data_IF_129072687605
#
_entry.id   IF_129072687605
#
_cell.length_a   1.000
_cell.length_b   1.000
_cell.length_c   1.000
_cell.angle_alpha   90.00
_cell.angle_beta   90.00
_cell.angle_gamma   90.00
#
_symmetry.space_group_name_H-M   'P 1'
#
loop_
_entity.id
_entity.type
_entity.pdbx_description
1 polymer ?
#
# COMPACT_ATOMS: atom_id res chain seq x y z
N UNK A 1 -22.75 14.73 19.11
CA UNK A 1 -21.44 14.08 20.05
C UNK A 1 -21.39 12.83 19.04
N UNK A 2 -22.22 12.20 19.16
CA UNK A 2 -22.62 10.55 18.52
C UNK A 2 -22.21 10.67 17.41
N UNK A 3 -22.61 11.46 16.19
CA UNK A 3 -22.96 12.20 15.13
C UNK A 3 -21.40 12.54 14.44
N UNK A 4 -20.79 13.33 15.33
CA UNK A 4 -19.51 13.50 15.17
C UNK A 4 -17.95 12.70 15.08
N UNK A 5 -18.59 11.67 15.60
CA UNK A 5 -17.91 10.54 16.13
C UNK A 5 -17.81 9.21 14.79
N UNK A 6 -19.00 9.51 14.48
CA UNK A 6 -19.62 8.12 13.24
C UNK A 6 -19.12 9.37 11.91
N UNK A 7 -18.71 10.59 12.18
CA UNK A 7 -18.45 11.22 10.48
C UNK A 7 -16.64 10.85 10.37
N UNK A 8 -15.88 10.89 11.70
CA UNK A 8 -14.85 10.81 11.69
C UNK A 8 -14.30 9.11 11.63
N UNK A 9 -15.35 8.07 12.20
CA UNK A 9 -15.13 7.01 12.02
C UNK A 9 -14.74 6.50 10.02
N UNK A 10 -16.31 7.03 8.84
CA UNK A 10 -16.25 7.36 7.88
C UNK A 10 -14.68 7.83 7.01
N UNK A 11 -14.03 8.99 7.80
CA UNK A 11 -13.28 9.75 7.26
C UNK A 11 -12.35 8.64 7.17
N UNK A 12 -12.22 8.12 8.29
CA UNK A 12 -10.88 6.94 8.50
C UNK A 12 -11.29 6.05 7.71
N UNK A 13 -12.38 5.45 7.50
CA UNK A 13 -12.56 4.53 6.50
C UNK A 13 -12.20 4.57 5.30
N UNK A 14 -12.71 6.06 4.69
CA UNK A 14 -12.46 6.28 3.46
C UNK A 14 -10.62 6.32 2.77
N UNK A 15 -10.28 7.31 4.23
CA UNK A 15 -8.90 7.19 3.90
C UNK A 15 -7.98 6.25 4.07
N UNK A 16 -8.58 4.87 4.81
CA UNK A 16 -8.02 3.37 4.38
C UNK A 16 -8.20 3.01 3.13
N UNK A 17 -9.43 2.87 2.35
CA UNK A 17 -9.80 2.40 1.48
C UNK A 17 -9.23 2.98 0.22
N UNK A 18 -8.75 4.52 -0.26
CA UNK A 18 -8.02 4.91 -0.82
C UNK A 18 -6.49 4.85 -0.86
N UNK A 19 -5.95 4.56 0.47
CA UNK A 19 -4.84 3.75 0.53
C UNK A 19 -4.36 2.38 0.09
N UNK A 20 -5.68 1.90 0.58
CA UNK A 20 -5.57 0.44 0.07
C UNK A 20 -5.46 0.36 -1.99
N UNK A 21 -6.63 1.39 -2.32
CA UNK A 21 -6.19 1.33 -3.73
C UNK A 21 -4.94 1.90 -4.48
N UNK A 22 -4.33 3.18 -3.31
CA UNK A 22 -3.24 3.34 -3.87
C UNK A 22 -2.18 2.16 -4.21
N UNK A 23 -2.16 1.14 -2.76
CA UNK A 23 -1.07 0.22 -2.44
C UNK A 23 -1.47 -0.77 -4.10
N UNK A 24 -3.11 -1.52 -4.33
CA UNK A 24 -2.80 -2.11 -5.43
C UNK A 24 -2.66 -0.86 -6.59
N UNK A 25 -2.60 -0.09 -6.71
CA UNK A 25 -2.27 0.81 -8.01
C UNK A 25 -0.83 0.57 -7.98
N UNK A 26 0.22 0.99 -7.17
CA UNK A 26 0.98 1.05 -7.01
C UNK A 26 1.97 -0.37 -7.20
N UNK A 27 1.72 -1.63 -6.54
CA UNK A 27 2.05 -3.22 -7.28
C UNK A 27 1.31 -3.47 -8.74
N UNK A 28 0.30 -2.53 -9.35
CA UNK A 28 0.07 -3.02 -10.92
C UNK A 28 1.70 -2.21 -11.68
N UNK A 29 1.67 -0.57 -11.01
CA UNK A 29 2.55 -0.29 -12.05
C UNK A 29 3.99 -0.55 -11.40
N UNK A 30 4.42 -1.46 -10.42
CA UNK A 30 5.90 -1.63 -10.20
C UNK A 30 6.51 -2.75 -11.08
N UNK A 31 5.38 -3.53 -11.74
CA UNK A 31 5.48 -4.82 -12.52
C UNK A 31 5.18 -3.93 -14.27
N UNK A 32 5.32 -2.64 -14.38
CA UNK A 32 5.51 -1.80 -15.86
C UNK A 32 6.91 -1.73 -15.95
N UNK A 33 7.67 -0.98 -17.20
CA UNK A 33 8.87 -0.87 -17.11
C UNK A 33 9.31 0.87 -17.10
N UNK A 34 7.77 1.94 -16.88
CA UNK A 34 8.02 2.97 -16.52
C UNK A 34 8.30 3.00 -15.50
N UNK A 35 9.10 3.69 -15.72
CA UNK A 35 10.24 4.50 -13.75
C UNK A 35 9.04 5.64 -13.30
N UNK A 36 8.50 6.77 -14.52
CA UNK A 36 8.30 8.17 -14.13
C UNK A 36 6.70 7.37 -13.10
N UNK A 37 5.80 6.54 -13.69
CA UNK A 37 4.90 5.72 -13.35
C UNK A 37 5.05 5.60 -11.96
N UNK A 38 6.07 4.44 -11.58
CA UNK A 38 6.53 3.73 -10.00
C UNK A 38 6.96 4.86 -9.60
N UNK A 39 7.35 5.92 -9.75
CA UNK A 39 7.53 7.09 -8.64
C UNK A 39 6.06 7.76 -8.55
N UNK A 40 5.38 7.97 -9.54
CA UNK A 40 4.08 8.44 -8.91
C UNK A 40 3.16 7.87 -8.74
N UNK A 41 3.01 6.35 -8.47
CA UNK A 41 2.63 5.49 -7.72
C UNK A 41 2.88 5.84 -6.57
N UNK A 42 4.23 5.51 -6.29
CA UNK A 42 4.76 5.91 -4.96
C UNK A 42 4.65 7.09 -3.83
N UNK A 43 4.60 7.87 -4.87
CA UNK A 43 3.88 9.11 -4.18
C UNK A 43 2.65 9.36 -3.92
N UNK A 44 2.00 8.91 -4.77
CA UNK A 44 0.20 8.69 -4.51
C UNK A 44 0.24 7.66 -3.13
N UNK A 45 0.72 6.91 -3.35
CA UNK A 45 0.73 5.46 -2.00
C UNK A 45 1.02 6.41 -0.72
N UNK A 46 2.09 7.27 -0.92
CA UNK A 46 2.91 8.25 0.67
C UNK A 46 1.81 9.01 0.91
N UNK A 47 1.38 9.64 -0.07
CA UNK A 47 0.51 10.41 0.22
C UNK A 47 -0.95 10.16 0.78
N UNK A 48 -1.66 9.08 0.12
CA UNK A 48 -2.66 8.23 1.18
C UNK A 48 -2.71 8.15 2.25
N UNK A 49 -1.21 7.82 2.87
CA UNK A 49 -0.58 7.01 4.28
C UNK A 49 -0.78 8.23 4.91
N UNK A 50 -0.28 9.38 4.57
CA UNK A 50 0.13 10.94 5.50
C UNK A 50 -1.53 11.38 5.79
N UNK A 51 -2.33 11.34 4.76
CA UNK A 51 -3.56 11.64 5.06
C UNK A 51 -4.27 10.62 6.03
N UNK A 52 -4.12 9.03 6.01
CA UNK A 52 -4.65 8.35 7.10
C UNK A 52 -4.03 8.84 8.53
N UNK A 53 -2.71 8.64 8.71
CA UNK A 53 -2.06 9.13 9.76
C UNK A 53 -2.95 10.60 10.67
N UNK A 54 -2.54 12.02 9.76
CA UNK A 54 -3.34 12.72 9.98
C UNK A 54 -4.64 12.51 10.48
N UNK A 55 -5.38 11.88 9.78
CA UNK A 55 -6.86 11.49 10.69
C UNK A 55 -6.85 10.88 11.97
N UNK A 56 -5.65 10.18 12.25
CA UNK A 56 -5.57 9.46 13.45
C UNK A 56 -4.74 10.13 14.77
N UNK A 57 -5.46 9.95 16.03
CA UNK A 57 -4.84 10.41 17.08
C UNK A 57 -3.56 9.66 17.27
N UNK A 58 -1.96 10.76 17.29
CA UNK A 58 -0.71 10.01 17.02
C UNK A 58 -0.69 8.88 18.63
N UNK A 59 -1.31 8.68 19.64
CA UNK A 59 -1.21 7.27 19.93
C UNK A 59 -2.18 5.97 19.01
N UNK A 60 -2.51 6.44 18.26
CA UNK A 60 -3.27 5.67 17.79
C UNK A 60 -3.34 4.97 16.12
N UNK A 61 -2.01 6.06 15.66
CA UNK A 61 -0.74 5.34 14.86
C UNK A 61 -0.31 3.95 14.63
N UNK A 62 -1.33 3.23 14.10
CA UNK A 62 -0.44 1.63 14.11
C UNK A 62 1.05 1.77 13.32
N UNK A 63 1.91 0.83 14.20
CA UNK A 63 3.72 0.60 13.27
C UNK A 63 3.59 0.58 11.87
N UNK A 64 2.42 -0.73 11.20
CA UNK A 64 2.49 -0.58 9.98
C UNK A 64 2.58 0.53 9.00
N UNK A 65 1.63 1.35 9.34
CA UNK A 65 1.39 2.20 8.85
C UNK A 65 2.61 3.31 8.42
N UNK A 66 3.65 3.25 9.65
CA UNK A 66 4.43 3.75 9.85
C UNK A 66 5.57 3.35 9.16
N UNK A 67 5.74 2.23 8.88
CA UNK A 67 6.78 1.30 7.96
C UNK A 67 6.40 1.59 6.87
N UNK A 68 5.14 1.35 6.27
CA UNK A 68 4.75 1.52 5.09
C UNK A 68 5.63 3.30 4.37
N UNK A 69 5.40 4.30 5.13
CA UNK A 69 5.42 5.43 5.28
C UNK A 69 7.72 5.61 5.10
N UNK A 70 7.99 4.55 5.65
CA UNK A 70 9.47 4.66 5.81
C UNK A 70 9.82 3.90 4.65
N UNK A 71 9.17 3.09 4.04
CA UNK A 71 9.13 2.33 2.70
C UNK A 71 8.98 2.83 1.59
N UNK A 72 8.04 3.72 1.45
CA UNK A 72 8.00 4.52 0.03
C UNK A 72 8.69 5.79 0.11
N UNK A 73 9.38 6.20 1.28
CA UNK A 73 10.65 7.29 1.91
C UNK A 73 11.42 6.88 1.18
N UNK A 74 11.92 5.74 1.35
CA UNK A 74 13.63 5.19 1.25
C UNK A 74 13.13 5.14 -0.45
N UNK A 75 11.86 4.16 -1.23
CA UNK A 75 11.90 4.55 -2.54
C UNK A 75 11.93 5.61 -3.33
N UNK A 76 11.74 6.54 -3.05
CA UNK A 76 11.68 7.49 -3.17
C UNK A 76 13.22 8.32 -3.37
N UNK A 77 13.70 7.78 -2.31
CA UNK A 77 15.50 8.22 -2.28
C UNK A 77 15.95 7.02 -3.07
N UNK A 78 15.66 5.82 -3.85
CA UNK A 78 16.45 4.83 -3.80
C UNK A 78 16.26 4.36 -4.72
N UNK A 79 15.30 5.10 -5.97
CA UNK A 79 14.60 4.34 -7.14
C UNK A 79 15.13 3.74 -7.92
N UNK A 80 16.60 4.56 -7.96
CA UNK A 80 17.85 4.28 -9.24
C UNK A 80 18.54 2.92 -8.97
N UNK A 81 18.64 2.37 -7.75
CA UNK A 81 18.86 1.23 -7.33
C UNK A 81 18.51 -0.18 -8.05
N UNK A 82 19.16 -0.92 -8.71
CA UNK A 82 18.58 -2.00 -9.67
C UNK A 82 17.43 -2.84 -8.99
N UNK A 83 17.77 -3.18 -7.60
CA UNK A 83 16.69 -3.78 -6.98
C UNK A 83 15.23 -3.12 -5.58
N UNK A 84 15.79 -1.70 -6.40
CA UNK A 84 14.86 -0.75 -5.28
C UNK A 84 13.12 -1.04 -5.44
N UNK A 85 12.79 -1.39 -6.79
CA UNK A 85 11.44 -2.35 -6.68
C UNK A 85 11.03 -3.26 -6.48
N UNK A 86 12.01 -4.72 -5.71
CA UNK A 86 11.97 -5.74 -5.50
C UNK A 86 11.99 -5.45 -3.90
N UNK A 87 13.28 -4.63 -3.12
CA UNK A 87 12.85 -4.29 -1.99
C UNK A 87 11.44 -3.71 -1.44
N UNK A 88 11.34 -2.72 -2.19
CA UNK A 88 9.46 -1.89 -1.59
C UNK A 88 8.25 -3.06 -2.12
N UNK A 89 8.74 -3.49 -3.18
CA UNK A 89 7.17 -5.05 -3.44
C UNK A 89 7.35 -5.84 -2.22
N UNK A 90 8.49 -6.07 -1.91
CA UNK A 90 8.70 -7.50 -0.73
C UNK A 90 8.05 -7.01 0.44
N UNK A 91 8.56 -5.68 1.54
CA UNK A 91 8.24 -4.77 2.32
C UNK A 91 7.09 -4.21 2.38
N UNK A 92 6.07 -4.20 1.34
CA UNK A 92 4.97 -3.51 0.95
C UNK A 92 3.96 -4.29 1.04
N UNK A 93 4.15 -5.84 0.02
CA UNK A 93 3.34 -6.94 -0.10
C UNK A 93 2.53 -7.82 1.75
N UNK A 94 3.87 -7.31 2.68
CA UNK A 94 3.81 -8.11 3.50
C UNK A 94 2.48 -6.98 4.44
N UNK A 95 3.01 -6.01 4.71
CA UNK A 95 1.90 -5.09 4.86
C UNK A 95 0.33 -5.40 4.23
N UNK A 96 0.31 -5.32 2.68
CA UNK A 96 -1.00 -5.99 2.32
C UNK A 96 -1.56 -6.88 2.94
N UNK A 97 -1.02 -7.83 2.70
CA UNK A 97 -1.59 -9.02 3.00
C UNK A 97 -1.96 -8.98 4.35
N UNK A 98 -1.45 -8.48 5.39
CA UNK A 98 -1.80 -8.44 6.89
C UNK A 98 -2.93 -7.39 7.12
N UNK A 99 -2.75 -6.27 6.56
CA UNK A 99 -3.57 -5.39 6.94
C UNK A 99 -4.77 -5.30 5.58
N UNK A 100 -4.87 -5.61 5.16
CA UNK A 100 -5.62 -5.25 3.40
C UNK A 100 -6.43 -6.91 3.10
N UNK A 101 -6.00 -7.72 2.69
CA UNK A 101 -6.38 -8.98 2.43
C UNK A 101 -6.64 -9.70 3.35
N UNK A 102 -6.26 -9.98 4.69
CA UNK A 102 -6.57 -10.35 5.89
C UNK A 102 -7.96 -9.77 6.43
N UNK A 103 -8.19 -9.35 6.44
CA UNK A 103 -9.73 -8.44 6.51
C UNK A 103 -10.80 -8.89 5.57
N UNK A 104 -10.27 -8.94 4.44
CA UNK A 104 -11.49 -9.47 3.31
C UNK A 104 -11.50 -11.13 3.35
N UNK A 105 -10.49 -12.06 3.98
CA UNK A 105 -10.96 -13.89 3.93
C UNK A 105 -11.57 -14.25 4.78
N UNK A 106 -12.60 -13.50 5.51
CA UNK A 106 -13.60 -14.17 6.43
C UNK A 106 -15.22 -14.50 5.22
N UNK A 107 -14.73 -13.79 4.25
CA UNK A 107 -15.71 -14.01 2.99
C UNK A 107 -15.50 -13.95 1.45
N UNK A 108 -15.83 -15.13 1.09
CA UNK A 108 -15.69 -15.52 -0.14
C UNK A 108 -13.88 -15.72 -0.68
N UNK A 109 -13.88 -16.90 -0.35
CA UNK A 109 -13.11 -18.30 -1.35
C UNK A 109 -13.62 -18.13 -2.44
N UNK A 110 -13.50 -17.05 -3.34
CA UNK A 110 -13.86 -17.31 -4.88
C UNK A 110 -13.43 -16.52 -6.21
N UNK A 111 -12.65 -15.57 -5.39
CA UNK A 111 -11.48 -15.02 -6.81
C UNK A 111 -9.94 -15.52 -6.45
N UNK A 112 -10.02 -16.46 -7.02
CA UNK A 112 -8.17 -16.84 -7.57
C UNK A 112 -7.37 -15.57 -7.80
N UNK A 113 -6.52 -14.78 -7.10
CA UNK A 113 -4.82 -14.65 -7.27
C UNK A 113 -4.36 -15.21 -8.58
N UNK A 114 -4.68 -13.83 -8.76
CA UNK A 114 -3.27 -14.02 -10.36
C UNK A 114 -2.42 -13.08 -9.68
N UNK A 115 -2.34 -12.62 -8.18
CA UNK A 115 -1.13 -12.46 -7.49
C UNK A 115 -0.19 -13.32 -7.73
N UNK A 116 0.21 -14.56 -7.70
CA UNK A 116 0.77 -15.83 -8.33
C UNK A 116 1.62 -15.59 -9.77
N UNK A 117 1.01 -14.88 -10.85
CA UNK A 117 1.10 -14.61 -11.96
C UNK A 117 2.27 -13.35 -11.87
N UNK A 118 2.18 -12.41 -10.85
CA UNK A 118 2.72 -11.31 -10.83
C UNK A 118 4.28 -11.72 -10.10
N UNK A 119 4.09 -12.45 -8.96
CA UNK A 119 5.35 -12.93 -8.55
C UNK A 119 5.95 -13.79 -9.41
N UNK A 120 5.36 -14.54 -10.40
CA UNK A 120 6.13 -15.35 -11.21
C UNK A 120 7.22 -14.22 -12.54
N UNK A 121 6.27 -13.40 -12.90
CA UNK A 121 6.88 -12.45 -13.61
C UNK A 121 7.68 -11.63 -13.16
N UNK A 122 8.11 -11.60 -11.80
CA UNK A 122 8.93 -11.01 -11.30
C UNK A 122 10.42 -11.56 -11.30
N UNK A 123 10.16 -13.14 -10.94
CA UNK A 123 11.42 -13.87 -10.79
C UNK A 123 11.70 -14.17 -12.06
N UNK A 124 11.15 -13.58 -13.23
CA UNK A 124 11.44 -14.27 -14.91
C UNK A 124 12.44 -13.15 -15.31
N UNK A 125 12.46 -12.15 -14.80
CA UNK A 125 13.19 -11.05 -14.98
C UNK A 125 14.20 -10.56 -14.73
N UNK A 126 15.35 -11.48 -14.48
CA UNK A 126 16.84 -11.41 -14.67
C UNK A 126 17.66 -12.43 -15.73
#
# INVERSE_FOLDING_TARGET
MIESLNVQQTVIQERRQRLNQSLSSLFGVLVSEDKSAKLQANHDCLFAADQLVESLPTSLIPTWLSELQAWCRWYKDNFTAIDANAILFNHLNIIHHEHFLNSDEKQEATHSSDFSGLYKLFQKGI
#
